data_IF_539193351054
#
_entry.id   IF_539193351054
#
_cell.length_a   1.000
_cell.length_b   1.000
_cell.length_c   1.000
_cell.angle_alpha   90.00
_cell.angle_beta   90.00
_cell.angle_gamma   90.00
#
_symmetry.space_group_name_H-M   'P 1'
#
loop_
_entity.id
_entity.type
_entity.pdbx_description
1 polymer ?
#
# COMPACT_ATOMS: atom_id res chain seq x y z
N UNK A 1 2.51 -18.38 10.91
CA UNK A 1 1.45 -17.63 9.78
C UNK A 1 2.26 -17.04 9.02
N UNK A 2 2.06 -16.92 7.80
CA UNK A 2 2.53 -15.80 6.98
C UNK A 2 1.22 -15.01 6.59
N UNK A 3 1.61 -13.35 6.45
CA UNK A 3 0.39 -12.43 6.07
C UNK A 3 0.91 -11.83 4.61
N UNK A 4 0.08 -11.95 3.94
CA UNK A 4 0.13 -11.43 2.20
C UNK A 4 -0.52 -10.26 2.48
N UNK A 5 -0.58 -8.84 1.91
CA UNK A 5 -1.53 -7.87 2.03
C UNK A 5 -1.71 -7.34 0.61
N UNK A 6 -2.38 -7.24 -0.19
CA UNK A 6 -2.70 -6.35 -1.57
C UNK A 6 -2.35 -7.47 -3.02
N UNK A 7 -2.42 -8.64 -2.41
CA UNK A 7 -2.05 -9.57 -4.01
C UNK A 7 -3.71 -10.41 -3.82
N UNK A 8 -3.77 -10.08 -5.24
CA UNK A 8 -5.46 -10.22 -5.03
C UNK A 8 -5.55 -11.91 -5.58
N UNK A 9 -4.83 -12.46 -6.31
CA UNK A 9 -4.93 -13.75 -6.83
C UNK A 9 -3.29 -14.57 -5.92
N UNK A 10 -3.58 -14.84 -4.59
CA UNK A 10 -2.40 -16.10 -4.10
C UNK A 10 -2.49 -17.16 -3.71
N UNK A 11 -2.05 -18.14 -4.74
CA UNK A 11 -1.43 -19.48 -4.81
C UNK A 11 -0.75 -19.74 -3.76
N UNK A 12 -0.88 -21.14 -3.54
CA UNK A 12 0.23 -22.01 -2.84
C UNK A 12 1.62 -22.21 -3.25
N UNK A 13 1.78 -22.08 -4.55
CA UNK A 13 3.06 -21.81 -5.15
C UNK A 13 3.79 -20.72 -4.79
N UNK A 14 3.26 -19.28 -4.93
CA UNK A 14 3.68 -18.21 -4.34
C UNK A 14 3.52 -17.73 -2.70
N UNK A 15 3.37 -18.27 -2.18
CA UNK A 15 3.27 -18.49 -0.74
C UNK A 15 4.44 -18.48 0.24
N UNK A 16 5.65 -19.31 -0.75
CA UNK A 16 6.55 -19.61 -0.56
C UNK A 16 7.79 -18.17 -0.62
N UNK A 17 7.39 -17.14 -1.00
CA UNK A 17 8.00 -16.22 -1.49
C UNK A 17 8.21 -15.36 -0.17
N UNK A 18 8.65 -13.97 0.30
CA UNK A 18 8.72 -12.90 1.05
C UNK A 18 7.57 -12.36 1.29
N UNK A 19 6.95 -12.84 2.60
CA UNK A 19 5.73 -12.20 3.16
C UNK A 19 5.97 -10.90 3.90
N UNK A 20 4.55 -10.07 3.83
CA UNK A 20 4.73 -8.71 4.38
C UNK A 20 5.05 -8.59 6.39
N UNK A 21 4.42 -9.74 6.46
CA UNK A 21 4.82 -10.22 8.27
C UNK A 21 5.01 -11.92 8.36
N UNK A 22 5.54 -12.30 9.34
CA UNK A 22 5.56 -13.33 9.91
C UNK A 22 5.42 -13.74 11.29
N UNK A 23 4.38 -14.22 11.50
CA UNK A 23 4.24 -14.67 13.09
C UNK A 23 4.29 -16.11 13.44
N UNK A 24 5.21 -16.24 14.20
CA UNK A 24 5.10 -17.52 14.83
C UNK A 24 4.06 -17.61 16.15
N UNK A 25 3.06 -18.12 15.21
CA UNK A 25 1.98 -19.02 16.40
C UNK A 25 2.04 -19.48 17.43
N UNK A 26 1.48 -19.49 18.27
CA UNK A 26 1.27 -20.73 19.50
C UNK A 26 -0.01 -21.20 19.97
N UNK A 27 0.28 -22.24 20.79
CA UNK A 27 -1.07 -22.80 20.98
C UNK A 27 -1.97 -21.91 22.26
N UNK A 28 -3.44 -21.47 21.75
CA UNK A 28 -4.31 -20.93 22.71
C UNK A 28 -5.55 -21.48 22.42
N UNK A 29 -5.81 -22.32 23.24
CA UNK A 29 -7.30 -22.29 22.97
C UNK A 29 -8.45 -21.98 23.70
N UNK A 30 -8.05 -20.42 24.47
CA UNK A 30 -8.88 -19.67 25.23
C UNK A 30 -8.87 -18.38 23.70
N UNK A 31 -8.42 -18.35 22.64
CA UNK A 31 -8.54 -17.47 21.86
C UNK A 31 -8.13 -15.98 22.11
N UNK A 32 -7.48 -15.73 23.39
CA UNK A 32 -7.41 -14.09 24.19
C UNK A 32 -5.84 -13.89 23.53
N UNK A 33 -5.37 -14.80 22.82
CA UNK A 33 -3.81 -14.37 21.86
C UNK A 33 -4.65 -12.97 20.95
N UNK A 34 -3.52 -11.87 20.98
CA UNK A 34 -4.01 -10.77 19.67
C UNK A 34 -2.24 -10.91 19.69
N UNK A 35 -2.13 -11.46 18.04
CA UNK A 35 -1.02 -10.83 17.41
C UNK A 35 -0.82 -9.63 16.83
N UNK A 36 -0.16 -8.64 17.34
CA UNK A 36 0.64 -7.51 16.55
C UNK A 36 1.16 -7.36 15.25
N UNK A 37 0.45 -6.55 14.20
CA UNK A 37 1.02 -6.53 12.68
C UNK A 37 1.60 -5.05 12.82
N UNK A 38 2.76 -4.70 12.03
CA UNK A 38 3.16 -3.70 11.44
C UNK A 38 2.56 -2.42 10.96
N UNK A 39 1.85 -1.67 11.77
CA UNK A 39 1.32 -0.77 10.68
C UNK A 39 1.63 -0.14 9.68
N UNK A 40 3.00 0.19 9.35
CA UNK A 40 3.57 0.61 8.22
C UNK A 40 3.54 -0.22 7.42
N UNK A 41 3.58 -0.98 7.35
CA UNK A 41 3.04 -2.32 6.09
C UNK A 41 1.66 -2.13 6.36
N UNK A 42 0.98 -2.55 6.91
CA UNK A 42 -0.43 -2.79 6.74
C UNK A 42 -1.29 -1.27 7.32
N UNK A 43 -0.72 -0.25 6.96
CA UNK A 43 -1.40 1.13 6.66
C UNK A 43 -2.66 1.65 5.75
N UNK A 44 -2.77 0.33 4.63
CA UNK A 44 -3.27 0.69 3.51
C UNK A 44 -3.92 -0.87 2.85
N UNK A 45 -5.13 -1.81 3.67
CA UNK A 45 -5.17 -2.95 2.71
C UNK A 45 -6.20 -3.18 2.00
N UNK A 46 -6.33 -3.69 0.87
CA UNK A 46 -7.69 -3.98 0.03
C UNK A 46 -7.69 -5.13 0.32
N UNK A 47 -6.20 -6.80 0.21
CA UNK A 47 -6.66 -7.79 0.23
C UNK A 47 -5.89 -8.29 1.37
N UNK A 48 -6.36 -9.12 2.34
CA UNK A 48 -5.62 -9.68 2.98
C UNK A 48 -5.84 -11.12 2.55
N UNK A 49 -4.59 -11.95 2.61
CA UNK A 49 -4.55 -13.54 2.40
C UNK A 49 -3.54 -13.79 4.17
N UNK A 50 -4.28 -14.63 4.51
CA UNK A 50 -3.53 -15.71 5.98
C UNK A 50 -2.90 -16.51 4.98
N UNK A 51 -1.48 -17.43 5.42
CA UNK A 51 -1.09 -18.54 5.28
C UNK A 51 -0.34 -19.31 6.02
N UNK A 52 -1.16 -20.57 6.61
CA UNK A 52 -0.45 -21.11 7.83
C UNK A 52 0.14 -22.47 7.25
N UNK A 53 1.18 -22.77 7.18
CA UNK A 53 2.53 -23.43 6.61
C UNK A 53 2.25 -25.09 7.38
N UNK A 54 2.27 -24.70 8.83
CA UNK A 54 2.45 -25.55 9.71
C UNK A 54 1.56 -25.23 11.04
N UNK A 55 1.58 -26.55 11.72
CA UNK A 55 0.56 -26.43 12.66
C UNK A 55 1.31 -27.01 14.20
N UNK A 56 0.70 -27.63 15.06
CA UNK A 56 1.32 -28.07 16.80
C UNK A 56 1.04 -29.34 16.48
N UNK A 57 1.14 -30.02 16.02
CA UNK A 57 1.53 -31.57 15.70
C UNK A 57 0.22 -32.55 15.54
N UNK A 58 -0.75 -31.62 15.22
CA UNK A 58 -1.71 -32.48 14.47
C UNK A 58 -1.92 -32.55 13.12
N UNK A 59 -3.02 -33.62 12.71
CA UNK A 59 -2.72 -33.62 10.93
C UNK A 59 -3.81 -32.50 10.48
N UNK A 60 -4.65 -32.00 11.07
CA UNK A 60 -5.82 -31.04 10.75
C UNK A 60 -5.37 -29.45 11.98
N UNK A 61 -5.39 -27.85 10.78
CA UNK A 61 -5.63 -27.30 11.44
C UNK A 61 -6.38 -26.87 11.19
N UNK A 62 -7.34 -26.77 12.75
CA UNK A 62 -8.30 -25.56 13.27
C UNK A 62 -8.42 -24.40 13.26
N UNK A 63 -8.93 -23.55 12.75
CA UNK A 63 -9.32 -22.16 13.17
C UNK A 63 -10.17 -21.51 13.07
N UNK A 64 -10.97 -21.17 15.02
CA UNK A 64 -12.06 -21.09 15.26
C UNK A 64 -12.73 -19.76 14.93
N UNK A 65 -11.52 -18.84 15.18
CA UNK A 65 -11.84 -17.41 15.14
C UNK A 65 -11.11 -16.83 15.18
N UNK A 66 -11.00 -15.53 13.89
CA UNK A 66 -10.29 -14.56 13.58
C UNK A 66 -10.80 -13.25 13.65
N UNK A 67 -10.00 -12.80 14.60
CA UNK A 67 -10.54 -11.16 14.83
C UNK A 67 -9.36 -10.43 14.19
N UNK A 68 -9.78 -9.23 13.47
CA UNK A 68 -9.13 -8.35 12.80
C UNK A 68 -9.15 -6.84 13.49
N UNK A 69 -8.31 -6.35 13.99
CA UNK A 69 -8.89 -4.85 14.08
C UNK A 69 -8.06 -4.12 13.53
N UNK A 70 -8.55 -3.05 13.66
CA UNK A 70 -8.32 -1.99 12.62
C UNK A 70 -9.33 -0.73 12.35
N UNK A 71 -9.15 0.07 11.45
CA UNK A 71 -10.07 1.07 10.75
C UNK A 71 -10.49 1.09 9.71
N UNK A 72 -11.75 1.42 9.16
CA UNK A 72 -12.01 1.39 7.80
C UNK A 72 -12.24 2.82 7.37
N UNK A 73 -10.73 2.49 6.18
CA UNK A 73 -10.70 4.04 5.67
C UNK A 73 -11.26 4.44 4.72
N UNK A 74 -12.18 3.77 4.55
CA UNK A 74 -13.46 4.19 2.98
C UNK A 74 -12.81 3.65 1.76
N UNK A 75 -13.80 3.82 0.45
CA UNK A 75 -13.12 3.97 -0.47
C UNK A 75 -12.16 5.03 -0.96
N UNK A 76 -10.97 4.49 -1.08
CA UNK A 76 -9.82 6.05 -1.88
C UNK A 76 -10.50 5.80 -3.43
N UNK A 77 -11.04 6.82 -3.88
CA UNK A 77 -11.35 7.23 -4.93
C UNK A 77 -10.15 8.00 -5.50
N UNK A 78 -9.53 7.26 -6.54
CA UNK A 78 -8.51 7.82 -6.89
C UNK A 78 -9.30 9.34 -7.69
N UNK A 79 -9.03 10.18 -7.36
CA UNK A 79 -9.34 11.42 -7.91
C UNK A 79 -8.21 11.19 -9.18
N UNK A 80 -8.93 10.90 -10.06
CA UNK A 80 -7.70 11.15 -11.23
C UNK A 80 -7.25 12.45 -11.65
N UNK A 81 -5.72 12.49 -11.31
CA UNK A 81 -4.70 13.45 -11.35
C UNK A 81 -5.32 13.86 -12.79
N UNK A 82 -5.46 14.65 -13.18
CA UNK A 82 -5.05 15.51 -14.25
C UNK A 82 -3.59 15.97 -14.52
N UNK A 83 -3.02 15.50 -14.84
CA UNK A 83 -1.60 16.32 -15.24
C UNK A 83 -1.28 16.62 -16.77
N UNK A 84 -1.81 18.13 -16.52
CA UNK A 84 -1.19 18.11 -18.08
C UNK A 84 0.28 18.29 -18.30
N UNK A 85 0.40 17.69 -19.09
CA UNK A 85 2.19 17.90 -19.57
C UNK A 85 2.14 18.67 -20.92
N UNK A 86 2.74 20.27 -20.66
CA UNK A 86 2.58 20.88 -22.02
C UNK A 86 4.27 20.75 -22.59
N UNK A 87 4.16 20.33 -23.81
CA UNK A 87 5.14 19.93 -24.44
C UNK A 87 6.16 21.20 -25.05
N UNK A 88 5.41 22.84 -24.68
CA UNK A 88 6.08 23.92 -24.87
C UNK A 88 5.86 25.13 -23.86
N UNK A 89 6.71 25.80 -23.82
CA UNK A 89 6.89 26.75 -22.83
C UNK A 89 5.78 27.88 -22.93
N UNK A 90 4.58 27.82 -21.93
CA UNK A 90 3.51 28.78 -21.99
C UNK A 90 4.51 30.12 -22.10
N UNK A 91 3.98 30.88 -23.10
CA UNK A 91 4.78 32.41 -23.26
C UNK A 91 4.02 33.23 -22.05
N UNK A 92 3.26 32.85 -21.38
CA UNK A 92 2.65 34.29 -19.71
C UNK A 92 3.52 33.37 -19.08
N UNK A 93 3.87 32.71 -18.82
CA UNK A 93 4.79 32.28 -17.50
C UNK A 93 6.30 32.59 -17.66
N UNK A 94 7.14 33.14 -19.32
CA UNK A 94 8.29 33.87 -18.81
C UNK A 94 8.21 35.22 -19.21
N UNK A 95 8.53 35.46 -18.18
CA UNK A 95 8.99 37.18 -18.24
C UNK A 95 9.82 37.63 -19.22
N UNK A 96 8.82 38.43 -20.43
CA UNK A 96 9.81 39.14 -21.28
C UNK A 96 10.46 40.40 -20.74
N UNK A 97 11.61 40.08 -20.51
CA UNK A 97 12.53 41.51 -20.22
C UNK A 97 12.22 42.26 -21.01
N UNK A 98 11.37 43.41 -20.85
CA UNK A 98 11.47 44.89 -21.72
C UNK A 98 12.50 45.48 -22.91
N UNK A 99 13.16 44.96 -23.10
CA UNK A 99 14.52 45.83 -23.19
C UNK A 99 14.71 46.12 -24.72
N UNK A 100 13.51 45.98 -25.25
CA UNK A 100 13.62 46.65 -26.52
C UNK A 100 12.96 47.84 -26.66
N UNK A 101 12.16 48.48 -25.85
CA UNK A 101 11.40 50.09 -25.99
C UNK A 101 12.72 50.62 -25.72
N UNK A 102 13.67 50.83 -26.33
CA UNK A 102 14.97 52.06 -26.20
C UNK A 102 14.55 52.60 -27.63
N UNK A 103 14.33 53.59 -27.48
CA UNK A 103 14.70 54.73 -28.48
C UNK A 103 16.23 55.37 -28.87
N UNK A 104 16.49 54.99 -29.58
CA UNK A 104 18.03 55.65 -29.74
C UNK A 104 17.42 56.59 -30.51
N UNK A 105 17.12 57.96 -30.51
CA UNK A 105 17.71 58.89 -30.97
C UNK A 105 19.20 59.22 -30.72
N UNK A 106 19.31 59.63 -32.49
CA UNK A 106 20.95 59.84 -32.73
C UNK A 106 21.34 61.17 -32.61
N UNK A 107 22.40 61.33 -32.38
CA UNK A 107 22.65 63.00 -32.21
C UNK A 107 24.40 63.24 -32.75
#
# INVERSE_FOLDING_TARGET
>A
MKGHINLPELRFDNTRGKAHQEISLTYDPSGTLAYQVNASHFSRVTHLSLYYPSNFGDETTRIYYIGLCGEYLGEVKSKVVITTYEARPQLKDHKVDDFLTGNREIQ
#
